data_IF_356984973990
#
_entry.id   IF_356984973990
#
_cell.length_a   1.000
_cell.length_b   1.000
_cell.length_c   1.000
_cell.angle_alpha   90.00
_cell.angle_beta   90.00
_cell.angle_gamma   90.00
#
_symmetry.space_group_name_H-M   'P 1'
#
loop_
_entity.id
_entity.type
_entity.pdbx_description
1 polymer ?
#
# COMPACT_ATOMS: atom_id res chain seq x y z
N UNK A 1 -33.05 68.12 -23.82
CA UNK A 1 -33.50 68.44 -25.27
C UNK A 1 -35.19 67.44 -25.75
N UNK A 2 -35.82 67.76 -26.00
CA UNK A 2 -37.21 66.47 -26.59
C UNK A 2 -35.82 65.19 -27.56
N UNK A 3 -36.59 64.20 -27.74
CA UNK A 3 -37.99 63.65 -27.72
C UNK A 3 -37.56 62.08 -27.52
N UNK A 4 -39.00 61.23 -27.54
CA UNK A 4 -40.22 61.19 -26.82
C UNK A 4 -41.02 59.86 -26.78
N UNK A 5 -42.34 60.09 -25.87
CA UNK A 5 -43.69 59.45 -25.66
C UNK A 5 -43.46 58.05 -26.57
N UNK A 6 -44.36 56.99 -26.50
CA UNK A 6 -45.27 56.32 -25.61
C UNK A 6 -46.33 55.52 -26.25
N UNK A 7 -47.34 54.75 -25.29
CA UNK A 7 -48.31 53.84 -25.52
C UNK A 7 -48.49 52.62 -25.21
N UNK A 8 -49.12 52.06 -24.50
CA UNK A 8 -50.23 52.61 -23.51
C UNK A 8 -50.99 50.73 -22.65
N UNK A 9 -50.75 51.04 -21.40
CA UNK A 9 -51.33 49.52 -21.11
C UNK A 9 -53.11 49.30 -21.08
N UNK A 10 -53.38 47.86 -20.91
CA UNK A 10 -54.62 47.70 -21.10
C UNK A 10 -55.01 46.12 -20.47
N UNK A 11 -55.80 46.10 -19.30
CA UNK A 11 -55.40 44.47 -18.63
C UNK A 11 -57.48 43.96 -18.97
N UNK A 12 -58.12 43.16 -18.05
CA UNK A 12 -57.24 42.30 -17.22
C UNK A 12 -57.59 41.00 -17.75
N UNK A 13 -57.22 39.63 -17.03
CA UNK A 13 -58.28 38.68 -16.60
C UNK A 13 -56.89 37.59 -15.57
N UNK A 14 -58.33 37.58 -14.67
CA UNK A 14 -57.89 37.02 -13.10
C UNK A 14 -57.60 35.78 -13.60
N UNK A 15 -56.70 35.28 -12.13
CA UNK A 15 -57.44 34.19 -11.42
C UNK A 15 -55.79 33.65 -10.12
N UNK A 16 -56.80 33.58 -9.27
CA UNK A 16 -56.42 33.12 -7.94
C UNK A 16 -57.26 32.09 -6.91
N UNK A 17 -57.12 31.92 -6.20
CA UNK A 17 -57.52 30.70 -5.24
C UNK A 17 -57.40 29.07 -6.02
N UNK A 18 -57.15 27.78 -5.65
CA UNK A 18 -56.06 27.35 -4.43
C UNK A 18 -57.20 26.35 -4.11
N UNK A 19 -56.21 24.88 -3.41
CA UNK A 19 -56.60 24.08 -3.30
C UNK A 19 -57.57 22.90 -3.98
N UNK A 20 -57.56 21.75 -3.57
CA UNK A 20 -56.70 20.76 -2.72
C UNK A 20 -56.71 19.20 -3.19
N UNK A 21 -55.57 18.79 -2.40
CA UNK A 21 -55.44 17.29 -1.91
C UNK A 21 -56.26 16.24 -2.93
N UNK A 22 -55.25 15.29 -3.40
CA UNK A 22 -55.62 13.91 -3.87
C UNK A 22 -55.13 12.86 -4.45
N UNK A 23 -54.90 11.93 -4.15
CA UNK A 23 -53.85 10.86 -4.47
C UNK A 23 -53.68 10.27 -6.04
N UNK A 24 -52.84 10.33 -6.86
CA UNK A 24 -52.72 8.72 -7.26
C UNK A 24 -51.27 8.45 -7.90
N UNK A 25 -50.56 7.13 -7.99
CA UNK A 25 -49.39 6.42 -8.02
C UNK A 25 -49.51 6.45 -9.93
N UNK A 26 -48.33 7.25 -10.18
CA UNK A 26 -47.35 7.52 -11.44
C UNK A 26 -46.76 5.82 -11.65
N UNK A 27 -47.76 4.80 -11.95
CA UNK A 27 -46.97 3.15 -12.28
C UNK A 27 -45.66 3.37 -13.35
N UNK A 28 -44.51 2.71 -13.65
CA UNK A 28 -43.73 3.06 -14.59
C UNK A 28 -43.94 2.19 -16.12
N UNK A 29 -43.95 2.81 -17.16
CA UNK A 29 -43.73 2.30 -18.76
C UNK A 29 -43.21 0.95 -18.49
N UNK A 30 -43.91 -0.07 -18.77
CA UNK A 30 -42.87 -1.62 -18.83
C UNK A 30 -42.90 -1.35 -20.13
N UNK A 31 -41.32 -0.68 -20.77
CA UNK A 31 -41.15 -1.17 -21.98
C UNK A 31 -39.43 -1.81 -22.39
N UNK A 32 -40.05 -3.51 -22.89
CA UNK A 32 -39.23 -4.37 -22.90
C UNK A 32 -38.06 -3.88 -23.82
N UNK A 33 -36.71 -3.57 -23.60
CA UNK A 33 -35.62 -3.36 -24.30
C UNK A 33 -35.43 -4.96 -25.21
N UNK A 34 -36.04 -5.25 -26.38
CA UNK A 34 -35.76 -6.02 -26.70
C UNK A 34 -34.01 -5.90 -27.62
N UNK A 35 -33.22 -6.14 -27.28
CA UNK A 35 -31.91 -5.66 -27.54
C UNK A 35 -32.18 -6.43 -29.95
N UNK A 36 -31.37 -5.59 -30.33
CA UNK A 36 -31.30 -6.19 -32.35
C UNK A 36 -30.27 -7.29 -31.95
N UNK A 37 -30.71 -8.30 -32.82
CA UNK A 37 -29.89 -9.56 -33.24
C UNK A 37 -28.57 -9.23 -34.07
N UNK A 38 -27.67 -9.42 -33.44
CA UNK A 38 -26.00 -8.91 -33.60
C UNK A 38 -26.01 -9.55 -35.18
N UNK A 39 -25.52 -8.70 -36.42
CA UNK A 39 -25.33 -8.84 -37.43
C UNK A 39 -24.48 -7.80 -37.83
N UNK A 40 -23.19 -7.47 -37.37
CA UNK A 40 -22.20 -6.52 -38.11
C UNK A 40 -20.87 -7.21 -37.20
N UNK A 41 -20.61 -8.06 -38.41
CA UNK A 41 -19.09 -8.85 -39.02
C UNK A 41 -18.05 -8.39 -38.73
N UNK A 42 -18.29 -7.50 -38.06
CA UNK A 42 -16.69 -6.88 -37.03
C UNK A 42 -16.10 -7.70 -36.59
N UNK A 43 -15.02 -8.33 -37.24
CA UNK A 43 -13.82 -9.66 -36.60
C UNK A 43 -13.37 -8.83 -35.03
N UNK A 44 -13.90 -8.59 -33.82
CA UNK A 44 -12.59 -7.92 -32.79
C UNK A 44 -11.55 -9.32 -32.58
N UNK A 45 -10.40 -8.35 -32.66
CA UNK A 45 -9.37 -9.52 -32.88
C UNK A 45 -9.38 -10.10 -31.85
N UNK A 46 -8.81 -11.15 -31.78
CA UNK A 46 -8.94 -12.80 -30.87
C UNK A 46 -7.90 -12.33 -29.95
N UNK A 47 -8.45 -12.29 -28.90
CA UNK A 47 -7.52 -11.89 -27.41
C UNK A 47 -6.19 -13.39 -27.44
N UNK A 48 -5.24 -12.59 -27.86
CA UNK A 48 -3.86 -14.09 -27.94
C UNK A 48 -4.30 -14.28 -26.55
N UNK A 49 -3.75 -15.32 -26.20
CA UNK A 49 -3.69 -15.86 -24.89
C UNK A 49 -2.38 -16.15 -24.42
N UNK A 50 -1.86 -15.63 -23.09
CA UNK A 50 -0.90 -15.31 -22.75
C UNK A 50 0.29 -16.39 -22.80
N UNK A 51 1.64 -17.00 -23.41
CA UNK A 51 2.39 -17.86 -22.86
C UNK A 51 2.68 -17.90 -21.48
N UNK A 52 2.85 -18.99 -21.29
CA UNK A 52 3.21 -19.64 -20.19
C UNK A 52 4.67 -19.67 -19.62
N UNK A 53 6.11 -19.04 -19.99
CA UNK A 53 6.98 -18.79 -20.07
C UNK A 53 7.89 -19.55 -18.69
N UNK A 54 8.91 -20.12 -19.34
CA UNK A 54 9.15 -21.19 -18.68
C UNK A 54 10.95 -21.39 -18.87
N UNK A 55 11.74 -21.15 -17.53
CA UNK A 55 13.04 -21.14 -17.84
C UNK A 55 13.12 -22.70 -17.46
N UNK A 56 12.21 -23.46 -16.67
CA UNK A 56 12.40 -24.95 -15.90
C UNK A 56 11.18 -25.61 -15.85
N UNK A 57 10.93 -26.82 -15.45
CA UNK A 57 9.45 -27.48 -15.09
C UNK A 57 9.19 -26.51 -13.62
N UNK A 58 8.13 -26.38 -14.04
CA UNK A 58 7.12 -25.91 -12.93
C UNK A 58 6.73 -26.90 -11.38
N UNK A 59 7.46 -27.65 -11.94
CA UNK A 59 7.73 -28.77 -10.27
C UNK A 59 8.87 -28.28 -10.01
N UNK A 60 9.76 -27.82 -10.24
CA UNK A 60 11.31 -27.43 -10.16
C UNK A 60 11.35 -26.76 -8.82
N UNK A 61 10.49 -25.42 -9.05
CA UNK A 61 10.51 -24.13 -8.13
C UNK A 61 9.81 -24.56 -6.93
N UNK A 62 10.88 -24.58 -5.38
CA UNK A 62 10.52 -24.70 -4.59
C UNK A 62 10.23 -23.55 -3.78
N UNK A 63 9.02 -23.35 -3.18
CA UNK A 63 8.63 -21.95 -2.06
C UNK A 63 8.69 -22.36 -0.90
N UNK A 64 8.81 -21.69 0.08
CA UNK A 64 8.88 -21.69 1.22
C UNK A 64 7.87 -20.73 2.08
N UNK A 65 7.00 -21.02 2.77
CA UNK A 65 6.17 -19.46 3.24
C UNK A 65 6.19 -19.49 4.57
N UNK A 66 6.75 -18.53 5.49
CA UNK A 66 6.30 -18.43 6.71
C UNK A 66 5.50 -17.86 7.56
N UNK A 67 5.45 -17.97 8.80
CA UNK A 67 4.69 -16.77 9.41
C UNK A 67 3.34 -16.94 9.56
N UNK A 68 2.31 -17.89 8.87
CA UNK A 68 1.15 -18.16 8.56
C UNK A 68 1.13 -17.53 7.31
N UNK A 69 1.18 -17.27 6.22
CA UNK A 69 1.19 -16.29 4.61
C UNK A 69 -0.62 -16.69 4.60
N UNK A 70 -1.42 -16.14 4.21
CA UNK A 70 -2.87 -15.94 3.94
C UNK A 70 -3.61 -17.35 3.10
N UNK A 71 -4.08 -17.97 3.08
CA UNK A 71 -4.63 -18.90 2.12
C UNK A 71 -4.22 -18.72 1.09
N UNK A 72 -5.01 -17.68 0.56
CA UNK A 72 -5.47 -17.36 -1.01
C UNK A 72 -4.00 -16.49 -1.43
N UNK A 73 -3.57 -16.12 -0.72
CA UNK A 73 -2.13 -16.19 -1.80
C UNK A 73 -1.39 -17.33 -2.15
N UNK A 74 -1.40 -18.44 -1.08
CA UNK A 74 -0.95 -20.19 -1.11
C UNK A 74 -1.54 -20.66 -2.38
N UNK A 75 -2.94 -20.37 -2.48
CA UNK A 75 -3.69 -21.08 -3.39
C UNK A 75 -3.06 -20.50 -4.57
N UNK A 76 -3.09 -19.32 -4.69
CA UNK A 76 -2.74 -18.50 -6.16
C UNK A 76 -1.20 -19.33 -6.62
N UNK A 77 -0.55 -19.59 -5.73
CA UNK A 77 1.02 -20.18 -6.13
C UNK A 77 1.03 -21.71 -6.54
N UNK A 78 0.42 -22.49 -5.71
CA UNK A 78 -0.15 -24.02 -5.73
C UNK A 78 -0.90 -24.24 -7.40
N UNK A 79 -1.75 -23.18 -7.28
CA UNK A 79 -2.57 -23.19 -8.85
C UNK A 79 -1.62 -23.16 -10.48
N UNK A 80 -0.06 -22.34 -9.82
CA UNK A 80 0.95 -22.58 -10.61
C UNK A 80 1.41 -23.70 -11.06
N UNK A 81 1.01 -24.58 -9.96
CA UNK A 81 2.09 -25.99 -9.75
C UNK A 81 3.73 -26.17 -9.32
N UNK A 82 3.67 -24.80 -8.28
CA UNK A 82 4.94 -24.82 -7.70
C UNK A 82 4.91 -25.90 -6.62
N UNK A 83 5.66 -26.16 -6.22
CA UNK A 83 6.32 -27.35 -4.59
C UNK A 83 5.97 -25.78 -3.47
N UNK A 84 5.12 -26.04 -3.10
CA UNK A 84 4.78 -24.85 -1.77
C UNK A 84 4.48 -25.59 -0.37
N UNK A 85 6.06 -25.45 0.55
CA UNK A 85 5.81 -25.43 1.67
C UNK A 85 5.49 -24.36 2.88
N UNK A 86 4.68 -24.47 3.87
CA UNK A 86 3.63 -23.16 4.35
C UNK A 86 3.61 -23.69 6.24
N UNK A 87 4.85 -22.89 6.91
CA UNK A 87 4.92 -22.84 8.53
C UNK A 87 3.86 -21.99 9.41
N UNK A 88 3.22 -22.45 10.16
CA UNK A 88 2.81 -21.10 11.34
C UNK A 88 3.64 -20.21 11.35
N UNK A 89 4.78 -20.87 12.05
CA UNK A 89 5.77 -19.81 12.39
C UNK A 89 7.05 -19.12 11.75
N UNK A 90 7.58 -18.24 12.27
CA UNK A 90 9.14 -17.94 11.48
C UNK A 90 9.73 -19.31 12.01
N UNK A 91 11.16 -19.54 11.66
CA UNK A 91 12.42 -19.86 12.42
C UNK A 91 13.24 -19.31 12.86
N UNK A 92 14.19 -20.23 13.64
CA UNK A 92 15.32 -19.67 14.10
C UNK A 92 16.49 -19.55 12.92
N UNK A 93 17.40 -18.77 12.85
CA UNK A 93 18.26 -18.11 12.27
C UNK A 93 19.05 -19.57 11.14
N UNK A 94 19.84 -20.52 12.10
CA UNK A 94 20.13 -21.77 11.74
C UNK A 94 19.39 -22.47 11.09
N UNK A 95 18.07 -22.84 11.43
CA UNK A 95 17.48 -23.81 10.46
C UNK A 95 16.49 -23.00 9.20
N UNK A 96 16.55 -21.76 9.23
CA UNK A 96 16.56 -21.18 8.24
C UNK A 96 17.36 -21.24 7.03
N UNK A 97 18.97 -21.24 7.53
CA UNK A 97 19.91 -21.44 7.01
C UNK A 97 19.87 -22.80 6.05
N UNK A 98 19.02 -23.55 7.23
CA UNK A 98 19.17 -24.98 6.36
C UNK A 98 18.13 -25.24 4.90
N UNK A 99 17.23 -24.63 5.39
CA UNK A 99 15.89 -24.49 4.34
C UNK A 99 16.44 -23.51 3.52
N UNK A 100 17.23 -22.69 3.66
CA UNK A 100 16.87 -22.04 2.53
C UNK A 100 18.00 -22.30 1.47
N UNK A 101 18.72 -22.78 1.46
CA UNK A 101 19.54 -23.24 0.39
C UNK A 101 18.87 -24.08 -0.90
N UNK A 102 17.93 -24.36 -0.66
CA UNK A 102 17.32 -25.58 -1.97
C UNK A 102 15.98 -24.70 -2.06
N UNK A 103 15.38 -23.65 -1.81
CA UNK A 103 13.92 -22.70 -2.26
C UNK A 103 14.63 -21.86 -3.03
N UNK A 104 13.65 -21.26 -4.21
CA UNK A 104 13.70 -20.84 -4.97
C UNK A 104 12.57 -19.29 -4.87
N UNK A 105 12.09 -19.62 -3.98
CA UNK A 105 11.17 -18.83 -3.70
C UNK A 105 10.75 -18.35 -1.92
N UNK A 106 10.88 -17.60 -1.05
CA UNK A 106 10.69 -17.32 -0.02
C UNK A 106 9.07 -16.05 -0.03
N UNK A 107 8.95 -16.66 1.30
CA UNK A 107 7.52 -16.12 1.86
C UNK A 107 7.73 -15.62 2.89
N UNK A 108 7.69 -14.43 3.66
CA UNK A 108 8.06 -14.29 5.21
C UNK A 108 7.25 -12.73 5.21
N UNK A 109 6.55 -12.49 6.98
CA UNK A 109 6.42 -11.46 7.04
C UNK A 109 6.96 -10.57 7.71
N UNK A 110 7.10 -10.16 9.33
CA UNK A 110 7.52 -9.57 9.86
C UNK A 110 8.80 -10.04 10.55
N UNK A 111 8.41 -11.28 11.41
CA UNK A 111 9.29 -11.75 12.07
C UNK A 111 10.84 -12.10 11.58
N UNK A 112 10.30 -12.85 10.34
CA UNK A 112 11.65 -13.80 9.94
C UNK A 112 12.84 -12.47 9.42
N UNK A 113 14.41 -12.68 9.91
CA UNK A 113 15.25 -12.15 9.38
C UNK A 113 15.63 -12.37 8.11
N UNK A 114 15.61 -12.12 6.97
CA UNK A 114 17.06 -12.36 6.12
C UNK A 114 17.90 -11.56 5.90
N UNK A 115 18.82 -11.59 7.08
CA UNK A 115 20.18 -10.89 6.97
C UNK A 115 21.62 -11.33 5.80
N UNK A 116 22.22 -10.72 5.50
CA UNK A 116 23.55 -11.24 4.45
C UNK A 116 23.75 -13.06 4.84
N UNK A 117 24.12 -13.08 6.64
CA UNK A 117 24.07 -14.42 6.70
C UNK A 117 23.22 -15.76 6.02
N UNK A 118 22.13 -15.41 6.27
CA UNK A 118 21.04 -16.34 5.58
C UNK A 118 20.89 -15.74 4.17
N UNK A 119 20.96 -14.59 3.78
CA UNK A 119 21.20 -14.77 2.22
C UNK A 119 22.15 -15.36 1.04
N UNK A 120 23.07 -15.23 2.15
CA UNK A 120 24.27 -16.05 1.42
C UNK A 120 24.57 -17.73 1.37
N UNK A 121 24.01 -18.26 1.84
CA UNK A 121 23.49 -19.69 1.72
C UNK A 121 22.49 -20.09 1.04
N UNK A 122 21.71 -18.98 0.43
CA UNK A 122 20.50 -18.91 -0.51
C UNK A 122 20.57 -19.10 -2.12
N UNK A 123 21.54 -19.97 -2.00
CA UNK A 123 22.08 -20.05 -3.77
C UNK A 123 21.26 -20.63 -5.21
N UNK A 124 19.54 -20.56 -4.33
CA UNK A 124 18.85 -21.36 -5.84
C UNK A 124 17.71 -19.90 -5.64
N UNK A 125 18.22 -19.00 -4.51
CA UNK A 125 16.76 -17.68 -4.48
C UNK A 125 16.89 -17.00 -5.48
N UNK A 126 15.19 -16.70 -6.16
CA UNK A 126 15.28 -16.12 -7.37
C UNK A 126 14.18 -14.79 -6.40
N UNK A 127 13.70 -15.12 -5.30
CA UNK A 127 12.74 -13.49 -5.26
C UNK A 127 12.60 -13.91 -3.95
N UNK A 128 12.24 -12.87 -2.98
CA UNK A 128 11.66 -12.61 -1.67
C UNK A 128 10.10 -12.31 -1.68
N UNK A 129 9.07 -12.86 -1.21
CA UNK A 129 7.64 -11.80 -1.25
C UNK A 129 7.57 -11.34 0.43
N UNK A 130 7.89 -10.63 1.18
CA UNK A 130 7.47 -9.74 1.94
C UNK A 130 5.90 -9.26 1.98
N UNK A 131 4.99 -10.30 2.87
CA UNK A 131 3.75 -10.23 3.05
C UNK A 131 3.54 -9.65 3.48
N UNK A 132 3.84 -7.80 3.83
CA UNK A 132 3.03 -7.30 4.86
C UNK A 132 4.00 -6.35 3.91
N UNK A 133 3.71 -4.82 4.85
CA UNK A 133 3.96 -3.19 4.32
C UNK A 133 5.11 -3.32 4.35
N UNK A 134 6.28 -3.09 5.65
CA UNK A 134 7.55 -3.18 6.34
C UNK A 134 8.40 -4.10 5.39
N UNK A 135 9.35 -3.87 4.48
CA UNK A 135 10.61 -4.77 4.33
C UNK A 135 11.93 -4.61 5.22
N UNK A 136 11.76 -4.25 6.10
CA UNK A 136 12.96 -3.54 7.20
C UNK A 136 13.52 -5.04 8.08
N UNK A 137 13.16 -6.27 7.55
CA UNK A 137 13.22 -7.41 8.23
C UNK A 137 14.49 -8.08 6.80
N UNK A 138 14.27 -7.11 5.59
CA UNK A 138 15.65 -7.92 4.61
C UNK A 138 16.81 -7.20 4.30
N UNK A 139 18.08 -7.78 4.09
CA UNK A 139 19.11 -6.97 3.54
C UNK A 139 18.69 -6.88 2.45
N UNK A 140 17.95 -5.79 1.92
CA UNK A 140 17.58 -5.38 0.06
C UNK A 140 18.82 -5.34 -0.66
N UNK A 141 20.15 -4.46 -0.08
CA UNK A 141 21.06 -4.23 -0.63
C UNK A 141 21.59 -5.92 -0.98
N UNK A 142 22.06 -6.35 0.00
CA UNK A 142 22.51 -7.63 -0.46
C UNK A 142 21.77 -8.25 -1.38
N UNK A 143 20.42 -8.50 -1.03
CA UNK A 143 19.58 -8.98 -2.01
C UNK A 143 19.76 -8.79 -3.47
N UNK A 144 19.43 -7.51 -3.72
CA UNK A 144 19.90 -6.87 -4.75
C UNK A 144 21.43 -7.42 -5.70
N UNK A 145 22.27 -7.24 -5.08
CA UNK A 145 23.66 -7.48 -5.62
C UNK A 145 23.62 -8.66 -5.66
N UNK A 146 23.03 -10.11 -5.37
CA UNK A 146 22.63 -11.31 -5.57
C UNK A 146 21.66 -11.88 -6.71
N UNK A 147 21.04 -10.26 -7.14
CA UNK A 147 20.20 -10.54 -8.19
C UNK A 147 18.39 -11.04 -8.06
N UNK A 148 18.51 -10.87 -6.62
CA UNK A 148 17.27 -11.48 -5.55
C UNK A 148 16.22 -10.51 -5.20
N UNK A 149 14.99 -10.32 -6.53
CA UNK A 149 14.18 -9.53 -5.96
C UNK A 149 13.09 -9.56 -4.90
N UNK A 150 12.79 -8.74 -4.53
CA UNK A 150 12.07 -8.50 -3.09
C UNK A 150 10.74 -7.50 -3.79
N UNK A 151 9.74 -7.83 -2.78
CA UNK A 151 8.40 -7.49 -3.05
C UNK A 151 7.68 -7.29 -2.12
N UNK A 152 7.25 -6.09 -1.92
CA UNK A 152 5.58 -6.19 -0.71
C UNK A 152 4.53 -6.01 -1.06
N UNK A 153 3.87 -5.79 -0.29
CA UNK A 153 1.93 -5.09 -0.46
C UNK A 153 1.95 -3.30 0.03
N UNK A 154 2.22 -2.00 -0.71
CA UNK A 154 2.51 -1.20 0.02
C UNK A 154 1.22 -0.59 0.68
N UNK A 155 0.15 -1.23 -0.21
CA UNK A 155 -1.60 -0.27 0.30
C UNK A 155 -2.36 -0.74 0.29
N UNK A 156 -2.43 -2.60 0.39
CA UNK A 156 -3.55 -3.07 0.79
C UNK A 156 -4.15 -2.80 1.83
N UNK A 157 -3.04 -2.42 2.90
CA UNK A 157 -4.04 -1.85 4.50
C UNK A 157 -4.50 -0.30 4.24
N UNK A 158 -4.81 0.46 3.28
CA UNK A 158 -5.05 1.63 3.02
C UNK A 158 -6.79 1.49 3.63
N UNK A 159 -7.83 0.45 3.81
CA UNK A 159 -8.70 0.88 3.68
C UNK A 159 -8.97 0.37 5.90
N UNK A 160 -8.16 -0.43 5.92
CA UNK A 160 -7.93 -0.95 7.53
C UNK A 160 -7.63 0.58 8.33
N UNK A 161 -6.51 1.00 8.13
CA UNK A 161 -6.00 2.28 8.39
C UNK A 161 -7.09 3.37 8.61
N UNK A 162 -7.92 3.74 7.23
CA UNK A 162 -8.77 4.52 7.15
C UNK A 162 -9.85 4.34 8.44
N UNK A 163 -10.47 3.43 8.77
CA UNK A 163 -11.33 2.84 9.23
C UNK A 163 -11.07 3.25 10.61
N UNK A 164 -10.20 2.42 10.91
CA UNK A 164 -9.66 2.48 12.49
C UNK A 164 -9.46 4.36 12.82
N UNK A 165 -9.10 5.15 12.02
CA UNK A 165 -9.11 6.63 12.25
C UNK A 165 -10.40 7.12 12.67
N UNK A 166 -11.46 6.34 12.02
CA UNK A 166 -13.05 7.34 11.77
C UNK A 166 -13.04 6.91 13.15
N UNK A 167 -13.39 5.60 13.47
CA UNK A 167 -13.56 4.53 14.86
C UNK A 167 -12.83 5.16 15.93
N UNK A 168 -11.34 5.80 16.11
CA UNK A 168 -10.55 6.13 16.74
C UNK A 168 -11.04 8.14 17.21
N UNK A 169 -11.57 8.96 16.37
CA UNK A 169 -12.47 10.05 16.16
C UNK A 169 -13.04 10.16 17.07
N UNK A 170 -14.03 9.23 16.51
CA UNK A 170 -15.65 9.33 17.29
C UNK A 170 -15.26 8.48 18.84
N UNK A 171 -14.34 8.06 19.35
CA UNK A 171 -14.43 7.46 20.03
C UNK A 171 -13.89 8.61 20.96
N UNK A 172 -12.93 9.13 20.94
CA UNK A 172 -12.02 10.51 21.42
C UNK A 172 -12.78 11.42 21.47
N UNK A 173 -13.57 12.09 20.74
CA UNK A 173 -14.71 12.69 20.72
C UNK A 173 -16.04 12.42 21.37
N UNK A 174 -15.87 11.51 22.45
CA UNK A 174 -17.03 10.87 22.98
C UNK A 174 -16.68 10.40 24.26
N UNK A 175 -15.21 10.30 24.46
CA UNK A 175 -14.93 9.82 25.91
C UNK A 175 -15.21 7.90 25.81
N UNK A 176 -15.17 7.23 25.03
CA UNK A 176 -15.94 5.97 24.87
C UNK A 176 -15.16 4.99 25.69
N UNK A 177 -14.06 5.49 25.77
CA UNK A 177 -12.41 4.17 26.10
C UNK A 177 -12.87 4.25 27.36
N UNK A 178 -12.71 5.52 28.21
CA UNK A 178 -12.84 6.06 29.26
C UNK A 178 -14.11 5.82 30.29
N UNK A 179 -15.57 5.88 29.46
CA UNK A 179 -16.48 5.62 29.63
C UNK A 179 -16.92 3.95 30.10
N UNK A 180 -16.23 3.14 29.21
CA UNK A 180 -16.65 1.78 28.62
C UNK A 180 -15.61 1.36 30.27
N UNK A 181 -14.23 1.64 30.36
CA UNK A 181 -13.34 1.34 31.70
C UNK A 181 -14.14 1.63 33.12
N UNK A 182 -14.59 2.82 33.00
CA UNK A 182 -15.80 3.43 34.36
C UNK A 182 -16.96 2.27 34.51
N UNK A 183 -17.90 2.22 33.68
CA UNK A 183 -18.43 1.19 33.40
C UNK A 183 -17.77 -0.12 33.97
N UNK A 184 -16.97 -0.79 33.18
CA UNK A 184 -16.33 -2.16 33.68
C UNK A 184 -15.96 -1.90 35.09
N UNK A 185 -15.74 -0.86 36.07
CA UNK A 185 -15.22 -0.73 37.35
C UNK A 185 -16.48 -0.69 38.13
N UNK A 186 -17.85 -1.06 37.95
CA UNK A 186 -19.16 -0.59 38.57
C UNK A 186 -19.40 1.33 38.57
N UNK A 187 -18.50 2.08 37.96
CA UNK A 187 -18.60 3.60 38.20
C UNK A 187 -19.65 4.24 37.17
N UNK A 188 -20.38 4.55 37.22
CA UNK A 188 -21.79 5.43 36.80
C UNK A 188 -21.75 6.82 36.37
N UNK A 189 -20.68 7.11 35.37
CA UNK A 189 -20.54 8.50 35.71
C UNK A 189 -21.03 8.83 33.76
N UNK A 190 -22.69 9.08 34.20
CA UNK A 190 -23.28 9.75 33.20
C UNK A 190 -23.47 11.12 32.54
N UNK A 191 -21.84 11.51 32.07
CA UNK A 191 -21.90 13.36 31.39
C UNK A 191 -22.14 13.25 30.19
N UNK A 192 -21.91 15.12 29.80
CA UNK A 192 -21.93 15.46 28.50
C UNK A 192 -21.24 16.25 27.84
N UNK A 193 -20.29 17.08 29.05
CA UNK A 193 -19.20 17.80 29.27
C UNK A 193 -18.25 17.24 28.58
N UNK A 194 -17.61 18.35 27.28
CA UNK A 194 -16.45 17.65 26.90
C UNK A 194 -16.48 16.66 25.57
N UNK A 195 -17.75 16.40 25.72
CA UNK A 195 -18.28 15.01 24.45
C UNK A 195 -19.20 16.08 23.22
N UNK A 196 -18.50 14.99 22.26
CA UNK A 196 -19.17 16.17 20.99
C UNK A 196 -19.33 15.07 19.67
N UNK A 197 -20.38 15.83 18.94
CA UNK A 197 -20.59 15.52 17.27
C UNK A 197 -19.24 15.86 16.48
N UNK A 198 -18.73 14.74 15.82
CA UNK A 198 -18.28 14.78 14.98
C UNK A 198 -18.63 15.99 13.73
N UNK A 199 -20.01 15.71 13.07
CA UNK A 199 -20.35 16.17 12.46
C UNK A 199 -19.69 18.06 12.34
N UNK A 200 -19.57 18.50 10.97
CA UNK A 200 -19.21 19.65 11.20
C UNK A 200 -17.86 20.33 12.22
N UNK A 201 -17.32 19.07 12.73
CA UNK A 201 -15.92 19.40 12.95
C UNK A 201 -15.11 19.57 11.44
N UNK A 202 -13.33 19.96 11.88
CA UNK A 202 -12.61 19.87 11.08
C UNK A 202 -11.74 18.66 11.33
N UNK A 203 -11.50 18.03 10.17
CA UNK A 203 -10.06 16.88 10.32
C UNK A 203 -9.47 17.30 9.57
N UNK A 204 -8.43 17.61 10.19
CA UNK A 204 -6.69 18.49 9.50
C UNK A 204 -5.68 16.45 9.26
N UNK A 205 -5.76 16.61 8.01
CA UNK A 205 -4.82 15.41 7.29
C UNK A 205 -3.18 15.47 6.91
N UNK A 206 -2.38 14.86 7.49
CA UNK A 206 -1.44 15.30 7.41
C UNK A 206 -0.47 14.10 6.47
N UNK A 207 -0.11 14.52 5.62
CA UNK A 207 -0.12 13.58 4.59
C UNK A 207 -1.13 12.74 3.52
N UNK A 208 -1.24 13.08 1.84
CA UNK A 208 -2.99 13.16 1.72
C UNK A 208 -2.32 11.99 0.18
N UNK A 209 -1.81 10.90 0.74
CA UNK A 209 -1.55 9.64 -0.33
C UNK A 209 -2.63 8.78 0.07
N UNK A 210 -2.56 7.49 -0.05
CA UNK A 210 -3.48 6.24 -0.37
C UNK A 210 -4.45 6.22 1.15
N UNK A 211 -3.62 6.39 2.24
CA UNK A 211 -4.67 6.77 3.33
C UNK A 211 -5.34 7.34 3.66
N UNK A 212 -4.73 8.74 3.51
CA UNK A 212 -5.37 10.39 3.58
C UNK A 212 -6.05 10.82 2.89
N UNK A 213 -6.13 10.47 1.68
CA UNK A 213 -7.15 10.63 0.22
C UNK A 213 -8.51 9.58 0.36
N UNK A 214 -8.28 8.36 0.81
CA UNK A 214 -9.46 7.19 1.63
C UNK A 214 -10.14 7.80 2.42
N UNK A 215 -9.34 8.34 3.71
CA UNK A 215 -10.13 8.73 4.98
C UNK A 215 -10.76 10.02 5.20
N UNK A 216 -10.50 10.85 3.90
CA UNK A 216 -11.17 11.93 3.49
C UNK A 216 -12.51 12.23 2.91
N UNK A 217 -12.82 10.93 1.85
CA UNK A 217 -14.28 10.28 2.02
C UNK A 217 -14.87 9.95 2.93
N UNK A 218 -14.77 9.18 3.74
CA UNK A 218 -14.87 8.59 5.24
C UNK A 218 -15.65 9.77 6.10
N UNK A 219 -14.61 10.73 6.15
CA UNK A 219 -14.68 12.01 7.24
C UNK A 219 -15.69 12.87 6.51
N UNK A 220 -16.02 12.98 5.08
CA UNK A 220 -17.06 13.53 5.09
C UNK A 220 -18.16 13.46 4.63
N UNK A 221 -18.31 11.84 4.28
CA UNK A 221 -19.34 11.33 5.08
C UNK A 221 -20.07 10.87 5.92
N UNK A 222 -19.30 10.95 6.93
CA UNK A 222 -19.63 11.47 8.21
C UNK A 222 -19.63 13.07 8.71
N UNK A 223 -20.38 14.20 7.97
CA UNK A 223 -19.99 15.00 7.63
C UNK A 223 -19.04 15.85 7.90
N UNK A 224 -17.77 15.62 7.96
CA UNK A 224 -16.80 16.70 8.81
C UNK A 224 -16.75 17.50 7.72
N UNK A 225 -15.80 18.51 8.27
CA UNK A 225 -15.33 19.79 6.93
C UNK A 225 -13.78 18.74 6.44
N UNK A 226 -13.03 18.86 5.62
CA UNK A 226 -11.68 17.90 5.69
C UNK A 226 -10.70 19.45 5.27
N UNK A 227 -9.78 18.92 5.78
CA UNK A 227 -8.55 20.35 5.12
C UNK A 227 -7.16 19.50 5.12
N UNK A 228 -6.24 19.47 4.26
CA UNK A 228 -5.00 18.61 4.04
C UNK A 228 -3.41 19.24 3.60
N UNK A 229 -2.45 19.16 4.48
CA UNK A 229 -1.28 19.61 4.17
C UNK A 229 -0.50 18.31 3.30
N UNK A 230 0.25 18.28 2.56
CA UNK A 230 1.10 17.85 2.00
C UNK A 230 2.25 18.57 1.26
N UNK A 231 3.40 17.76 1.09
CA UNK A 231 4.79 19.10 0.38
C UNK A 231 4.55 18.69 -0.89
N UNK A 232 3.63 17.88 -1.81
CA UNK A 232 3.20 17.93 -3.26
C UNK A 232 1.83 18.57 -3.19
N UNK A 233 1.78 19.32 -4.14
CA UNK A 233 0.32 19.98 -4.74
C UNK A 233 -0.44 18.36 -5.26
N UNK A 234 -1.22 17.99 -4.92
CA UNK A 234 -2.54 16.94 -5.59
C UNK A 234 -3.73 17.32 -5.19
N UNK A 235 -4.44 16.73 -6.02
CA UNK A 235 -5.75 16.84 -6.52
C UNK A 235 -6.54 15.88 -5.60
N UNK A 236 -7.38 17.49 -4.93
CA UNK A 236 -8.69 16.68 -3.94
C UNK A 236 -9.33 16.01 -4.23
N UNK A 237 -10.02 15.04 -3.46
CA UNK A 237 -11.32 14.27 -3.04
C UNK A 237 -12.66 14.94 -2.58
N UNK A 238 -13.55 15.10 -3.19
CA UNK A 238 -14.86 15.70 -2.78
C UNK A 238 -14.45 17.29 -2.50
N UNK A 239 -14.55 17.05 -1.37
CA UNK A 239 -14.80 18.43 -0.55
C UNK A 239 -13.36 18.96 0.08
N UNK A 240 -12.42 18.19 -0.11
CA UNK A 240 -10.99 18.38 0.61
C UNK A 240 -10.39 19.47 0.00
N UNK A 241 -9.69 20.17 0.86
CA UNK A 241 -9.17 21.47 0.89
C UNK A 241 -7.51 21.16 1.35
N UNK A 242 -6.76 21.47 0.07
CA UNK A 242 -5.20 21.30 0.51
C UNK A 242 -4.67 22.71 1.20
N UNK A 243 -4.43 22.83 2.57
CA UNK A 243 -3.65 24.14 3.23
C UNK A 243 -2.22 24.28 2.57
N UNK A 244 -1.68 25.91 2.65
CA UNK A 244 -0.49 26.03 2.05
C UNK A 244 0.50 25.50 2.84
N UNK A 245 0.50 25.25 4.09
CA UNK A 245 1.15 25.10 5.03
C UNK A 245 0.84 23.98 6.27
N UNK A 246 1.70 23.20 6.91
CA UNK A 246 1.09 22.56 8.48
C UNK A 246 0.68 22.98 9.44
N UNK A 247 1.25 24.31 9.33
CA UNK A 247 1.12 25.34 10.54
C UNK A 247 -0.47 25.70 10.23
N UNK A 248 -1.01 26.03 8.88
CA UNK A 248 -2.56 26.14 8.85
C UNK A 248 -3.27 25.11 9.38
N UNK A 249 -2.74 24.22 8.95
CA UNK A 249 -3.79 22.91 9.15
C UNK A 249 -3.83 22.69 10.77
N UNK A 250 -3.21 22.71 11.58
CA UNK A 250 -3.16 22.77 13.06
C UNK A 250 -3.82 23.46 13.63
N UNK A 251 -3.96 24.90 13.24
CA UNK A 251 -4.51 26.25 13.58
C UNK A 251 -6.09 25.99 13.22
N UNK A 252 -6.34 25.54 12.13
CA UNK A 252 -7.78 24.92 11.81
C UNK A 252 -8.59 23.66 12.38
N UNK A 253 -7.61 22.80 12.15
CA UNK A 253 -8.17 21.43 12.50
C UNK A 253 -8.49 20.86 13.99
N UNK A 254 -10.43 20.86 14.35
CA UNK A 254 -10.24 19.98 15.75
C UNK A 254 -9.61 18.79 15.93
N UNK A 255 -9.59 17.88 14.86
CA UNK A 255 -8.65 16.28 14.93
C UNK A 255 -7.69 17.16 13.77
N UNK A 256 -6.21 16.43 14.19
CA UNK A 256 -4.93 15.88 13.50
C UNK A 256 -4.75 14.87 13.39
N UNK A 257 -5.01 14.15 11.86
CA UNK A 257 -3.85 12.49 11.65
C UNK A 257 -2.72 12.69 10.80
N UNK A 258 -2.08 11.57 11.10
CA UNK A 258 -1.09 11.46 10.53
C UNK A 258 -0.97 10.29 9.54
N UNK A 259 -0.68 11.04 8.06
CA UNK A 259 -0.10 9.51 7.03
C UNK A 259 1.02 9.61 6.36
N UNK A 260 2.17 9.89 7.23
CA UNK A 260 3.19 10.25 6.31
C UNK A 260 4.69 8.96 6.31
N UNK A 261 5.41 9.04 5.77
CA UNK A 261 6.31 7.97 5.29
C UNK A 261 7.01 8.33 6.71
N UNK A 262 8.26 7.68 7.08
CA UNK A 262 9.34 7.71 7.75
C UNK A 262 10.54 8.10 7.18
N UNK A 263 10.92 9.33 7.18
CA UNK A 263 11.74 10.34 6.70
C UNK A 263 12.76 10.89 7.53
N UNK A 264 14.05 11.64 7.37
CA UNK A 264 14.63 12.79 8.14
C UNK A 264 13.73 13.81 8.18
N UNK A 265 12.91 14.13 7.33
CA UNK A 265 11.92 15.65 7.30
C UNK A 265 10.93 15.43 8.37
N UNK A 266 10.29 14.28 8.40
CA UNK A 266 8.78 13.98 8.71
C UNK A 266 9.50 13.65 10.62
N UNK A 267 10.79 12.91 10.91
CA UNK A 267 10.73 12.32 12.47
C UNK A 267 10.71 13.96 13.29
N UNK A 268 9.68 13.23 14.31
CA UNK A 268 9.44 14.48 15.00
C UNK A 268 8.52 15.83 14.67
N UNK A 269 8.35 15.92 13.78
CA UNK A 269 7.82 16.69 12.97
C UNK A 269 6.44 17.73 14.20
N UNK A 270 5.54 16.69 14.38
CA UNK A 270 4.38 16.99 15.51
C UNK A 270 5.47 17.08 16.83
N UNK A 271 6.34 18.21 17.18
CA UNK A 271 6.86 18.74 18.69
C UNK A 271 6.13 19.35 19.50
N UNK A 272 6.54 19.87 20.74
CA UNK A 272 5.90 21.04 21.42
C UNK A 272 5.29 21.66 20.65
N UNK A 273 6.31 22.56 19.83
CA UNK A 273 5.67 23.72 19.17
C UNK A 273 4.86 23.57 18.17
N UNK A 274 4.32 22.17 17.68
CA UNK A 274 3.23 22.07 16.59
C UNK A 274 2.15 22.02 17.30
N UNK A 275 2.71 21.13 18.76
CA UNK A 275 1.68 21.18 19.26
C UNK A 275 0.95 22.68 20.34
N UNK A 276 1.51 23.00 20.77
CA UNK A 276 1.16 24.36 20.83
C UNK A 276 -0.03 24.92 20.00
N UNK A 277 0.33 24.70 18.74
CA UNK A 277 -0.30 25.25 17.54
C UNK A 277 -1.48 24.99 16.88
N UNK A 278 -1.62 23.48 17.62
CA UNK A 278 -3.32 23.08 17.47
C UNK A 278 -4.05 23.79 18.62
N UNK A 279 -5.68 23.30 18.04
CA UNK A 279 -6.68 24.27 19.22
C UNK A 279 -6.28 23.89 20.11
N UNK A 280 -6.69 24.72 21.18
CA UNK A 280 -6.54 24.07 22.99
C UNK A 280 -8.18 23.19 22.48
N UNK A 281 -8.24 22.28 23.28
CA UNK A 281 -9.31 21.00 23.15
C UNK A 281 -9.18 20.64 21.92
N UNK A 282 -8.27 20.38 21.39
CA UNK A 282 -8.30 19.49 19.86
C UNK A 282 -7.61 17.80 20.23
N UNK A 283 -7.53 17.08 19.05
CA UNK A 283 -7.16 15.30 19.06
C UNK A 283 -5.98 15.35 18.34
N UNK A 284 -5.26 14.06 18.45
CA UNK A 284 -4.21 14.22 17.57
C UNK A 284 -4.32 12.47 17.36
N UNK A 285 -4.51 12.03 16.38
CA UNK A 285 -4.48 11.00 15.73
C UNK A 285 -2.91 10.46 14.74
N UNK A 286 -1.92 9.32 15.27
CA UNK A 286 -1.01 9.03 14.50
C UNK A 286 -1.03 7.11 14.64
N UNK A 287 -1.63 6.64 13.19
CA UNK A 287 -1.17 5.72 12.92
C UNK A 287 -0.09 5.08 11.53
N UNK A 288 0.59 6.16 11.45
CA UNK A 288 1.39 6.38 10.39
C UNK A 288 2.85 5.69 10.43
N UNK A 289 4.01 6.24 11.97
CA UNK A 289 5.06 6.11 12.30
C UNK A 289 5.54 6.21 13.26
N UNK A 290 6.34 5.67 14.16
CA UNK A 290 5.96 6.01 15.74
C UNK A 290 7.36 6.83 15.99
N UNK A 291 8.35 7.53 14.85
CA UNK A 291 9.12 8.75 14.85
C UNK A 291 8.55 9.71 15.00
N UNK A 292 7.57 10.12 13.81
CA UNK A 292 6.55 10.97 13.70
C UNK A 292 6.08 12.48 15.08
N UNK A 293 6.04 12.28 16.15
CA UNK A 293 5.70 12.79 17.17
C UNK A 293 6.48 12.41 18.35
N UNK A 294 6.60 13.63 18.97
CA UNK A 294 7.73 13.71 20.06
C UNK A 294 6.87 13.31 21.34
N UNK A 295 6.64 12.06 21.93
CA UNK A 295 5.29 11.76 22.73
C UNK A 295 5.93 12.25 23.90
N UNK A 296 7.03 12.54 24.70
CA UNK A 296 7.28 12.83 25.75
C UNK A 296 6.56 14.75 25.90
N UNK A 297 6.54 15.64 24.63
CA UNK A 297 5.72 16.37 24.29
C UNK A 297 4.12 16.66 24.28
N UNK A 298 4.24 15.34 23.90
CA UNK A 298 2.13 14.78 23.85
C UNK A 298 1.88 14.88 24.86
N UNK A 299 2.83 14.16 25.61
CA UNK A 299 2.06 13.73 27.22
C UNK A 299 2.23 15.38 28.48
N UNK A 300 2.73 16.13 27.75
CA UNK A 300 2.77 17.34 28.57
C UNK A 300 1.63 18.13 27.98
N UNK A 301 1.22 18.05 26.79
CA UNK A 301 0.38 18.62 25.97
C UNK A 301 -1.15 18.42 26.17
N UNK A 302 -1.31 16.66 26.55
CA UNK A 302 -2.51 16.20 27.46
C UNK A 302 -2.45 16.47 28.29
N UNK A 303 -1.19 16.56 29.66
CA UNK A 303 -1.34 16.74 31.19
C UNK A 303 -2.02 18.11 31.29
N UNK A 304 -1.48 19.08 30.26
CA UNK A 304 -1.90 20.74 30.43
C UNK A 304 -3.89 20.83 29.85
N UNK A 305 -4.18 19.64 29.37
CA UNK A 305 -5.27 20.45 28.91
C UNK A 305 -5.44 20.38 27.65
N UNK A 306 -4.57 20.87 26.51
CA UNK A 306 -4.28 21.55 25.65
C UNK A 306 -4.83 20.84 24.71
N UNK A 307 -4.73 19.80 24.38
CA UNK A 307 -4.96 18.38 23.47
C UNK A 307 -6.07 17.39 24.56
N UNK A 308 -6.86 17.72 24.12
CA UNK A 308 -8.33 16.83 24.56
C UNK A 308 -8.12 15.16 24.66
N UNK A 309 -7.21 14.60 23.78
CA UNK A 309 -7.53 13.10 23.91
C UNK A 309 -6.47 12.95 22.68
N UNK A 310 -6.13 11.63 22.44
CA UNK A 310 -4.89 11.42 21.33
C UNK A 310 -5.38 9.87 20.93
N UNK A 311 -4.90 9.29 20.08
CA UNK A 311 -4.60 7.56 19.27
C UNK A 311 -3.32 7.47 18.56
N UNK A 312 -3.09 6.41 19.25
CA UNK A 312 -1.38 6.13 18.85
C UNK A 312 -1.03 4.67 18.62
N UNK A 313 -1.07 4.40 17.51
CA UNK A 313 -1.06 2.52 16.88
C UNK A 313 0.32 2.34 16.56
N UNK A 314 1.21 3.05 16.34
CA UNK A 314 2.67 2.99 16.25
C UNK A 314 3.84 4.02 17.38
N UNK A 315 4.71 3.82 17.36
CA UNK A 315 5.93 3.67 18.99
C UNK A 315 7.33 3.99 17.96
N UNK A 316 8.05 4.90 18.97
CA UNK A 316 9.82 4.65 18.55
C UNK A 316 10.35 3.74 18.61
N UNK A 317 9.81 2.85 19.73
CA UNK A 317 10.44 1.30 19.78
C UNK A 317 9.10 0.65 20.25
N UNK A 318 9.09 -0.46 19.70
CA UNK A 318 8.08 -1.46 19.91
C UNK A 318 8.30 -2.91 20.19
N UNK A 319 7.48 -3.91 20.91
CA UNK A 319 7.60 -4.78 21.23
C UNK A 319 7.87 -5.99 20.00
N UNK A 320 9.07 -6.91 20.57
CA UNK A 320 9.33 -7.96 19.17
C UNK A 320 8.09 -9.30 19.02
N UNK A 321 7.31 -9.17 20.11
CA UNK A 321 6.01 -9.75 20.38
C UNK A 321 4.84 -9.75 21.26
N UNK A 322 3.73 -10.53 21.25
CA UNK A 322 3.11 -10.16 22.44
C UNK A 322 3.57 -10.48 23.57
N UNK A 323 2.80 -9.64 24.55
CA UNK A 323 3.08 -9.67 25.83
C UNK A 323 3.61 -8.26 26.63
N UNK A 324 3.58 -8.16 28.42
CA UNK A 324 3.70 -7.17 28.96
C UNK A 324 4.68 -6.56 28.63
N UNK A 325 5.18 -5.58 27.52
CA UNK A 325 6.27 -5.59 27.18
C UNK A 325 6.43 -3.94 27.20
N UNK A 326 5.53 -3.55 27.13
CA UNK A 326 5.22 -2.21 26.87
C UNK A 326 5.22 -0.96 28.04
N UNK A 327 6.55 -0.85 28.61
CA UNK A 327 7.25 -0.79 29.65
C UNK A 327 8.16 0.12 29.76
N UNK A 328 8.79 1.00 30.76
CA UNK A 328 9.39 2.53 30.73
C UNK A 328 10.88 1.53 30.31
N UNK A 329 11.21 0.58 30.18
CA UNK A 329 12.86 -0.13 29.68
C UNK A 329 12.83 -0.29 28.29
N UNK A 330 11.31 0.21 27.48
CA UNK A 330 11.15 -0.50 26.24
C UNK A 330 10.71 1.37 25.73
N UNK A 331 10.20 2.45 26.02
CA UNK A 331 10.18 3.12 26.51
C UNK A 331 9.97 4.48 27.37
N UNK A 332 11.01 5.41 27.68
CA UNK A 332 11.23 5.87 29.08
C UNK A 332 9.82 6.61 29.99
N UNK A 333 9.23 6.87 28.49
CA UNK A 333 7.76 7.84 28.86
C UNK A 333 6.62 6.73 29.10
N UNK A 334 6.72 5.44 28.81
CA UNK A 334 5.50 4.15 28.58
C UNK A 334 4.77 4.50 29.96
N UNK A 335 4.85 4.43 31.43
CA UNK A 335 4.07 4.45 32.23
C UNK A 335 3.16 5.47 32.24
N UNK A 336 4.14 6.97 32.24
CA UNK A 336 3.25 8.10 31.51
C UNK A 336 2.18 8.94 30.88
N UNK A 337 2.78 8.06 29.82
CA UNK A 337 1.31 8.02 28.74
C UNK A 337 0.63 7.20 29.06
N UNK A 338 0.17 5.71 29.53
CA UNK A 338 -0.57 5.10 29.94
C UNK A 338 -1.66 5.33 31.16
N UNK A 339 -1.04 6.95 31.96
CA UNK A 339 -1.80 6.49 33.18
C UNK A 339 -2.83 8.06 32.28
N UNK A 340 -2.83 8.76 31.02
CA UNK A 340 -3.42 9.60 30.49
C UNK A 340 -5.09 9.44 30.31
N UNK A 341 -6.13 9.88 30.86
CA UNK A 341 -7.36 9.84 30.17
C UNK A 341 -7.32 10.05 28.71
N UNK A 342 -8.38 9.86 28.30
CA UNK A 342 -8.92 9.75 26.61
C UNK A 342 -7.72 9.65 25.56
N UNK A 343 -6.85 8.43 26.18
CA UNK A 343 -5.96 8.53 25.07
C UNK A 343 -5.94 6.30 24.87
N UNK A 344 -6.27 6.61 23.64
CA UNK A 344 -6.06 5.31 22.69
C UNK A 344 -4.81 4.56 22.10
N UNK A 345 -4.41 3.43 22.57
CA UNK A 345 -3.42 2.84 22.61
C UNK A 345 -3.35 1.46 21.85
N UNK A 346 -3.05 1.49 20.63
CA UNK A 346 -3.00 0.07 19.76
C UNK A 346 -1.55 -0.37 19.75
N UNK A 347 -1.76 -1.78 19.53
CA UNK A 347 -0.43 -2.68 19.54
C UNK A 347 0.17 -2.72 17.81
N UNK A 348 0.27 -1.43 17.09
CA UNK A 348 0.39 -1.52 15.58
C UNK A 348 -0.59 -2.59 14.63
N UNK A 349 -1.75 -1.86 14.88
CA UNK A 349 -3.13 -2.91 14.19
C UNK A 349 -3.90 -2.03 13.18
N UNK A 350 -3.50 -1.35 13.24
CA UNK A 350 -3.98 -0.21 11.98
C UNK A 350 -3.84 -1.16 10.65
N UNK A 351 -3.41 -1.76 10.02
CA UNK A 351 -3.08 -2.69 8.96
C UNK A 351 -3.47 -4.37 9.17
N UNK A 352 -3.80 -4.66 10.35
CA UNK A 352 -4.05 -6.13 10.93
C UNK A 352 -5.75 -6.51 11.32
N UNK A 353 -6.02 -6.58 9.63
CA UNK A 353 -7.61 -7.07 9.18
C UNK A 353 -7.29 -8.31 8.79
N UNK A 354 -8.17 -9.55 8.46
CA UNK A 354 -8.71 -10.51 7.59
C UNK A 354 -8.66 -9.88 6.04
N UNK A 355 -9.31 -8.70 5.82
CA UNK A 355 -9.29 -8.14 4.26
C UNK A 355 -7.87 -7.48 3.98
N UNK A 356 -7.04 -7.24 4.79
CA UNK A 356 -5.67 -6.78 4.31
C UNK A 356 -4.76 -7.98 4.25
N UNK A 357 -4.93 -8.89 5.34
CA UNK A 357 -4.01 -9.98 5.03
C UNK A 357 -4.43 -11.07 3.35
N UNK A 358 -6.36 -11.17 3.14
CA UNK A 358 -6.07 -11.51 1.93
C UNK A 358 -5.86 -10.70 0.80
N UNK A 359 -5.67 -9.38 0.68
CA UNK A 359 -5.00 -8.57 -0.03
C UNK A 359 -3.56 -8.45 -0.44
N UNK A 360 -2.88 -8.56 0.77
CA UNK A 360 -1.14 -8.86 1.01
C UNK A 360 -1.40 -10.18 0.59
N UNK A 361 -2.14 -10.92 0.22
CA UNK A 361 -2.21 -12.41 0.23
C UNK A 361 -2.11 -12.60 -1.15
N UNK A 362 -2.34 -11.70 -1.92
CA UNK A 362 -3.10 -12.24 -3.15
C UNK A 362 -2.14 -11.25 -4.23
N UNK A 363 -1.75 -9.48 -4.00
CA UNK A 363 -0.94 -8.94 -3.97
C UNK A 363 0.32 -9.40 -4.69
N UNK A 364 1.40 -9.72 -3.75
CA UNK A 364 2.33 -10.21 -3.53
C UNK A 364 2.67 -11.94 -4.03
N UNK A 365 1.33 -12.96 -4.03
CA UNK A 365 1.48 -13.93 -4.36
C UNK A 365 1.64 -13.32 -5.95
N UNK A 366 0.79 -12.80 -6.46
CA UNK A 366 0.60 -12.68 -7.84
C UNK A 366 1.77 -11.70 -8.45
N UNK A 367 2.08 -10.99 -8.02
CA UNK A 367 4.10 -10.26 -8.23
C UNK A 367 5.09 -11.26 -8.06
N UNK A 368 4.79 -12.52 -7.14
CA UNK A 368 5.66 -13.55 -7.74
C UNK A 368 5.14 -14.21 -8.79
N UNK A 369 4.37 -14.69 -8.99
CA UNK A 369 4.02 -15.38 -10.13
C UNK A 369 4.11 -14.13 -11.33
N UNK A 370 4.51 -13.21 -11.58
CA UNK A 370 4.58 -12.10 -12.68
C UNK A 370 6.29 -11.78 -12.90
N UNK A 371 6.89 -12.20 -11.54
CA UNK A 371 8.36 -12.33 -11.45
C UNK A 371 8.80 -13.92 -12.15
N UNK A 372 8.67 -14.63 -11.53
CA UNK A 372 8.86 -16.15 -11.76
C UNK A 372 8.64 -16.02 -13.37
N UNK A 373 7.09 -16.33 -13.48
CA UNK A 373 7.26 -16.82 -14.95
C UNK A 373 7.24 -15.71 -16.11
N UNK A 374 7.42 -14.28 -15.94
CA UNK A 374 7.77 -13.00 -17.41
C UNK A 374 8.92 -12.08 -16.72
N UNK A 375 9.29 -12.20 -15.65
CA UNK A 375 10.57 -11.50 -15.56
C UNK A 375 10.44 -10.00 -15.22
N UNK A 376 8.69 -9.69 -15.07
CA UNK A 376 8.29 -8.59 -14.39
C UNK A 376 9.30 -7.94 -12.86
N UNK A 377 9.12 -6.74 -12.83
CA UNK A 377 10.13 -6.63 -11.60
C UNK A 377 9.35 -5.19 -11.05
N UNK A 378 7.73 -4.73 -11.64
CA UNK A 378 7.44 -3.48 -11.09
C UNK A 378 6.81 -4.10 -9.56
N UNK A 379 7.15 -2.72 -9.02
CA UNK A 379 6.93 -3.19 -8.02
C UNK A 379 7.75 -3.75 -6.50
N UNK A 380 9.10 -3.78 -7.62
CA UNK A 380 10.07 -4.14 -6.12
C UNK A 380 10.33 -3.15 -6.06
N UNK A 381 10.74 -3.61 -4.32
CA UNK A 381 11.56 -2.79 -3.39
C UNK A 381 13.17 -2.72 -3.55
N UNK A 382 14.16 -3.58 -4.63
CA UNK A 382 14.90 -3.40 -4.61
C UNK A 382 15.90 -3.64 -5.85
N UNK A 383 14.83 -3.95 -7.19
CA UNK A 383 15.33 -3.74 -8.24
C UNK A 383 15.09 -2.46 -8.83
N UNK A 384 15.85 -2.38 -9.95
CA UNK A 384 14.67 -1.47 -11.27
C UNK A 384 13.87 -1.85 -11.61
N UNK A 385 12.84 -1.42 -12.25
CA UNK A 385 11.29 -1.55 -12.50
C UNK A 385 11.47 -1.66 -14.27
N UNK A 386 10.97 -3.26 -14.40
CA UNK A 386 10.83 -3.04 -16.23
C UNK A 386 9.82 -4.03 -15.99
N UNK A 387 9.26 -3.90 -17.24
CA UNK A 387 8.33 -4.73 -17.93
C UNK A 387 7.69 -4.77 -19.58
N UNK A 388 7.66 -5.94 -19.85
CA UNK A 388 7.68 -5.72 -21.35
C UNK A 388 6.20 -6.52 -21.62
N UNK A 389 5.24 -6.11 -22.72
CA UNK A 389 3.67 -6.93 -23.07
C UNK A 389 4.32 -8.58 -22.49
N UNK A 390 3.58 -9.42 -22.38
CA UNK A 390 3.75 -10.59 -22.35
C UNK A 390 3.86 -11.40 -23.48
N UNK A 391 4.64 -12.37 -23.78
CA UNK A 391 4.63 -13.37 -25.49
C UNK A 391 3.08 -13.95 -25.05
N UNK A 392 2.67 -14.19 -26.42
CA UNK A 392 1.53 -14.88 -26.42
C UNK A 392 1.75 -16.12 -26.99
N UNK A 393 0.48 -17.20 -26.84
CA UNK A 393 0.60 -18.68 -28.45
C UNK A 393 1.19 -18.80 -29.56
N UNK A 394 0.47 -17.47 -30.12
CA UNK A 394 0.91 -17.25 -31.44
C UNK A 394 2.18 -16.93 -31.53
N UNK A 395 3.33 -16.76 -30.85
CA UNK A 395 4.67 -16.22 -30.84
C UNK A 395 5.37 -17.58 -30.24
N UNK A 396 5.71 -18.89 -30.82
CA UNK A 396 5.64 -19.76 -30.35
C UNK A 396 7.45 -19.85 -30.28
N UNK A 397 8.09 -19.83 -31.27
CA UNK A 397 9.97 -19.57 -31.30
C UNK A 397 10.20 -18.70 -30.79
N UNK A 398 9.57 -17.91 -29.69
CA UNK A 398 10.18 -16.64 -28.93
C UNK A 398 10.69 -17.33 -27.67
N UNK A 399 11.77 -16.37 -27.18
CA UNK A 399 12.18 -16.49 -25.44
C UNK A 399 12.85 -14.88 -25.24
N UNK A 400 12.17 -14.65 -24.37
CA UNK A 400 12.56 -13.21 -22.82
C UNK A 400 14.08 -13.52 -22.25
N UNK A 401 14.87 -13.13 -22.88
CA UNK A 401 16.07 -12.68 -22.10
C UNK A 401 15.82 -12.26 -20.55
N UNK A 402 16.43 -12.37 -19.82
CA UNK A 402 16.40 -11.40 -18.69
C UNK A 402 18.32 -11.57 -17.73
N UNK A 403 18.55 -10.12 -17.82
CA UNK A 403 19.91 -10.07 -17.72
C UNK A 403 20.14 -9.17 -16.55
N UNK A 404 20.23 -9.81 -15.10
CA UNK A 404 20.74 -8.75 -14.34
C UNK A 404 22.56 -8.21 -14.28
N UNK A 405 22.96 -7.24 -14.11
CA UNK A 405 24.35 -7.05 -14.02
C UNK A 405 24.71 -5.90 -13.77
N UNK A 406 26.15 -5.79 -13.58
CA UNK A 406 26.79 -4.38 -13.38
C UNK A 406 26.01 -3.06 -13.65
N UNK A 407 25.69 -1.85 -13.31
CA UNK A 407 25.96 -0.85 -14.21
C UNK A 407 26.85 -0.09 -14.75
N UNK A 408 28.05 -0.76 -15.47
CA UNK A 408 29.10 -0.22 -15.82
C UNK A 408 28.75 -0.16 -17.49
N UNK A 409 29.19 0.99 -17.87
CA UNK A 409 29.56 0.94 -19.82
C UNK A 409 29.64 -0.31 -21.08
N UNK A 410 29.14 0.14 -21.40
CA UNK A 410 28.98 -1.26 -22.80
C UNK A 410 28.59 -2.64 -22.44
N UNK A 411 28.38 -2.97 -21.30
CA UNK A 411 27.34 -4.32 -21.47
C UNK A 411 26.24 -3.91 -22.39
N UNK A 412 25.54 -3.20 -22.49
CA UNK A 412 24.55 -3.27 -23.17
C UNK A 412 25.00 -3.68 -24.38
N UNK A 413 25.93 -2.80 -25.07
CA UNK A 413 26.52 -3.46 -26.59
C UNK A 413 26.85 -4.94 -26.72
N UNK A 414 27.51 -5.75 -25.66
CA UNK A 414 28.13 -6.77 -25.99
C UNK A 414 26.62 -7.92 -25.41
N UNK A 415 25.69 -7.15 -24.42
CA UNK A 415 24.92 -8.18 -24.54
C UNK A 415 23.85 -8.12 -26.02
N UNK A 416 23.86 -7.27 -26.49
CA UNK A 416 23.19 -6.75 -28.08
C UNK A 416 24.16 -8.03 -29.21
N UNK A 417 25.23 -8.05 -29.08
CA UNK A 417 26.11 -8.11 -29.84
C UNK A 417 25.95 -10.03 -29.70
N UNK A 418 25.88 -10.76 -28.23
CA UNK A 418 25.45 -11.93 -28.45
C UNK A 418 23.91 -11.98 -28.54
N UNK A 419 22.80 -11.32 -29.20
CA UNK A 419 21.65 -11.44 -29.34
C UNK A 419 21.79 -11.17 -30.78
N UNK A 420 22.75 -11.18 -31.45
CA UNK A 420 22.63 -10.06 -32.56
C UNK A 420 22.01 -11.18 -33.95
N UNK A 421 22.53 -12.60 -33.85
CA UNK A 421 22.03 -13.09 -34.63
C UNK A 421 20.72 -13.79 -34.33
N UNK A 422 19.97 -12.76 -33.88
CA UNK A 422 18.00 -13.14 -33.16
C UNK A 422 18.06 -11.88 -33.71
N UNK A 423 16.76 -11.88 -34.41
CA UNK A 423 15.64 -10.65 -33.94
C UNK A 423 15.54 -9.85 -32.62
N UNK A 424 15.70 -9.02 -31.99
CA UNK A 424 15.10 -8.38 -30.62
C UNK A 424 13.73 -7.84 -30.49
N UNK A 425 12.49 -8.17 -30.68
CA UNK A 425 11.59 -7.71 -31.16
C UNK A 425 11.10 -6.64 -30.18
N UNK A 426 11.53 -6.73 -28.53
CA UNK A 426 11.16 -5.68 -27.50
C UNK A 426 12.47 -5.99 -26.65
N UNK A 427 12.47 -4.72 -26.13
CA UNK A 427 13.74 -4.41 -25.26
C UNK A 427 13.49 -3.55 -24.12
N UNK A 428 14.00 -3.67 -23.02
CA UNK A 428 14.11 -2.73 -22.24
C UNK A 428 15.16 -2.58 -20.99
N UNK A 429 15.47 -1.77 -20.64
CA UNK A 429 16.48 -2.10 -19.49
C UNK A 429 16.59 -0.68 -18.46
N UNK A 430 16.32 -0.78 -17.18
CA UNK A 430 16.24 -0.04 -16.46
C UNK A 430 17.35 0.18 -15.12
N UNK A 431 18.08 0.86 -14.89
CA UNK A 431 19.29 0.86 -13.79
C UNK A 431 18.94 1.79 -12.51
N UNK A 432 19.12 1.56 -11.20
CA UNK A 432 18.98 1.74 -9.94
C UNK A 432 20.33 1.51 -9.17
N UNK A 433 21.44 2.73 -9.16
CA UNK A 433 22.81 2.84 -8.70
C UNK A 433 23.33 1.59 -9.20
N UNK A 434 24.44 0.51 -8.85
CA UNK A 434 25.18 0.20 -9.29
C UNK A 434 25.01 -1.70 -10.09
N UNK A 435 23.56 -1.23 -10.47
CA UNK A 435 22.70 -2.68 -10.97
C UNK A 435 22.00 -1.98 -12.04
N UNK A 436 21.96 -2.84 -12.70
CA UNK A 436 21.46 -2.76 -14.15
C UNK A 436 19.80 -3.76 -14.04
N UNK A 437 18.49 -4.02 -14.84
CA UNK A 437 18.10 -4.87 -15.83
C UNK A 437 17.44 -4.62 -16.71
N UNK A 438 18.31 -5.90 -17.24
CA UNK A 438 17.42 -5.77 -18.91
C UNK A 438 16.40 -7.21 -19.15
N UNK A 439 15.40 -6.70 -19.99
CA UNK A 439 14.84 -7.67 -20.34
C UNK A 439 14.50 -7.70 -22.01
N UNK A 440 14.91 -8.55 -22.48
CA UNK A 440 14.85 -8.77 -24.25
C UNK A 440 13.90 -10.06 -24.43
N UNK A 441 12.64 -9.50 -25.48
CA UNK A 441 12.27 -10.98 -25.95
C UNK A 441 12.94 -10.80 -27.48
N UNK A 442 13.13 -12.21 -27.79
CA UNK A 442 13.77 -12.74 -28.96
C UNK A 442 13.20 -13.14 -30.06
N UNK A 443 13.02 -13.73 -30.87
CA UNK A 443 12.42 -14.44 -32.12
C UNK A 443 13.39 -15.37 -32.79
N UNK A 444 13.00 -16.58 -33.26
CA UNK A 444 13.31 -17.53 -33.93
C UNK A 444 14.71 -18.09 -32.79
N UNK A 445 14.19 -18.71 -31.72
CA UNK A 445 14.94 -18.96 -31.06
C UNK A 445 14.65 -20.73 -31.59
N UNK A 446 15.85 -21.67 -31.62
CA UNK A 446 15.77 -22.83 -31.77
C UNK A 446 16.20 -23.44 -30.02
N UNK A 447 15.55 -24.22 -29.64
CA UNK A 447 16.00 -24.89 -28.14
C UNK A 447 17.50 -24.92 -27.60
N UNK A 448 18.24 -25.72 -28.96
CA UNK A 448 19.68 -25.79 -28.74
C UNK A 448 20.46 -24.53 -28.78
N UNK A 449 19.81 -23.23 -28.95
CA UNK A 449 20.54 -21.79 -28.65
C UNK A 449 20.28 -21.42 -27.07
N UNK A 450 19.28 -22.14 -27.03
CA UNK A 450 19.14 -21.00 -25.36
C UNK A 450 19.79 -21.47 -24.53
N UNK A 451 20.54 -22.45 -23.94
CA UNK A 451 21.99 -22.87 -23.91
C UNK A 451 23.24 -22.37 -23.91
N UNK A 452 23.38 -21.79 -25.93
CA UNK A 452 24.46 -20.68 -25.79
C UNK A 452 24.46 -19.52 -25.33
N UNK A 453 22.82 -19.09 -25.57
CA UNK A 453 22.86 -17.64 -25.09
C UNK A 453 22.94 -17.49 -23.51
N UNK A 454 22.31 -18.34 -22.77
CA UNK A 454 22.57 -18.62 -21.40
C UNK A 454 23.46 -18.56 -21.23
N UNK A 455 25.00 -19.69 -21.38
CA UNK A 455 26.29 -19.97 -21.58
C UNK A 455 27.11 -18.32 -21.60
N UNK A 456 26.76 -18.20 -22.78
CA UNK A 456 27.35 -16.52 -23.46
C UNK A 456 27.35 -15.43 -22.24
N UNK A 457 25.74 -15.06 -22.33
CA UNK A 457 25.69 -13.75 -21.23
C UNK A 457 26.12 -14.05 -19.70
N UNK A 458 26.28 -15.33 -19.05
CA UNK A 458 26.65 -15.86 -17.86
C UNK A 458 28.30 -15.75 -18.01
N UNK A 459 29.03 -15.66 -19.03
CA UNK A 459 30.31 -15.33 -19.35
C UNK A 459 30.64 -14.43 -18.66
N UNK A 460 29.86 -13.31 -19.13
CA UNK A 460 30.29 -11.84 -19.10
C UNK A 460 30.80 -11.61 -17.45
N UNK A 461 31.42 -10.75 -17.30
CA UNK A 461 32.49 -10.78 -16.48
C UNK A 461 31.47 -9.14 -15.50
N UNK A 462 29.93 -8.88 -15.91
CA UNK A 462 29.40 -7.93 -15.51
C UNK A 462 28.13 -8.49 -15.06
N UNK A 463 27.88 -10.05 -15.36
CA UNK A 463 26.63 -10.96 -14.93
C UNK A 463 26.35 -10.63 -13.72
N UNK A 464 25.29 -10.76 -12.73
CA UNK A 464 24.89 -11.25 -11.37
C UNK A 464 24.01 -12.23 -11.91
N UNK A 465 22.98 -12.48 -13.18
CA UNK A 465 22.10 -13.45 -13.03
C UNK A 465 21.45 -13.46 -14.48
N UNK A 466 21.54 -14.60 -14.80
CA UNK A 466 20.67 -14.30 -16.18
C UNK A 466 19.47 -15.50 -15.70
N UNK A 467 18.65 -15.34 -16.92
CA UNK A 467 17.51 -15.99 -17.16
C UNK A 467 16.70 -16.00 -18.12
N UNK A 468 16.72 -17.29 -19.02
CA UNK A 468 15.90 -17.39 -20.83
C UNK A 468 14.63 -18.12 -20.05
N UNK A 469 13.87 -17.66 -19.78
CA UNK A 469 12.31 -17.82 -20.46
C UNK A 469 11.51 -18.32 -21.70
N UNK A 470 11.05 -19.44 -22.19
CA UNK A 470 10.62 -19.46 -23.36
C UNK A 470 8.91 -20.52 -23.47
#
# INVERSE_FOLDING_TARGET
MSSARDINPGAPSSRTVVSSWGQNLSTSPVATLQSPTASLGGMLPRRSVPKLLKPFNTQDIKILLLENVNQTGRDILTAQGYQVEALKSSLPEDQLIEKIRDIHVIGIRSKTKLSERVLSEAKNLLVIGCFCIGTNQVDLTYAARRGIAVFNSPFANSRSVAELVIAEIITLARQLGDRSIEMHRGTWNKVSAKCWEIRGKTLGIVGYGHIGSQLSVLAEAMGMNVIYYDVVTLMALGTARQVPSLDNLLEEADFVTLHVPDLPETRNMISSAQLDRMKEGSYLINASRGTVVDIPALVKAMRSGHIAGAALDVYPNEPAGNGDYFTNNLNPWAEELRSLSNLILTPHIGGSTEEAQRAIGVEVAEALVRYINQGITLGSVNLPEAQLRSLTLDEPDHARVIYIHRNVPGVLRKVNEILGDHNVDKQISDSKGDLAYLMADISNVRYEQIKDIYESLEGLSSCIMTRVLY
#
